data_IF_577841602712
#
_entry.id   IF_577841602712
#
_cell.length_a   1.000
_cell.length_b   1.000
_cell.length_c   1.000
_cell.angle_alpha   90.00
_cell.angle_beta   90.00
_cell.angle_gamma   90.00
#
_symmetry.space_group_name_H-M   'P 1'
#
loop_
_entity.id
_entity.type
_entity.pdbx_description
1 polymer ?
#
# COMPACT_ATOMS: atom_id res chain seq x y z
N UNK A 1 13.90 -8.62 12.66
CA UNK A 1 14.86 -8.22 11.67
C UNK A 1 14.21 -7.27 10.47
N UNK A 2 14.67 -6.33 10.11
CA UNK A 2 14.67 -5.68 9.25
C UNK A 2 16.04 -4.95 7.56
N UNK A 3 15.35 -5.37 6.47
CA UNK A 3 16.16 -5.39 5.69
C UNK A 3 15.69 -4.49 4.57
N UNK A 4 16.87 -4.18 3.43
CA UNK A 4 16.65 -3.32 2.16
C UNK A 4 16.29 -4.59 1.35
N UNK A 5 15.08 -4.09 0.29
CA UNK A 5 15.10 -5.33 -0.35
C UNK A 5 14.58 -4.37 -1.68
N UNK A 6 15.13 -4.71 -2.97
CA UNK A 6 14.58 -4.02 -3.93
C UNK A 6 13.46 -5.20 -4.95
N UNK A 7 12.85 -4.59 -6.26
CA UNK A 7 12.19 -5.01 -6.46
C UNK A 7 11.90 -6.63 -6.92
N UNK A 8 12.97 -6.83 -7.30
CA UNK A 8 12.81 -8.05 -8.06
C UNK A 8 13.22 -9.02 -6.70
N UNK A 9 13.32 -8.69 -5.42
CA UNK A 9 13.95 -9.52 -3.97
C UNK A 9 12.19 -9.80 -3.45
N UNK A 10 11.29 -8.75 -3.75
CA UNK A 10 9.97 -8.43 -3.49
C UNK A 10 9.06 -9.48 -3.90
N UNK A 11 9.06 -9.50 -5.49
CA UNK A 11 8.43 -10.43 -6.11
C UNK A 11 9.25 -11.99 -6.18
N UNK A 12 10.30 -12.00 -5.83
CA UNK A 12 10.70 -13.14 -5.79
C UNK A 12 10.27 -13.98 -4.48
N UNK A 13 10.30 -13.09 -3.04
CA UNK A 13 9.77 -13.32 -2.02
C UNK A 13 7.95 -13.81 -2.06
N UNK A 14 7.48 -13.37 -3.04
CA UNK A 14 5.71 -12.99 -2.87
C UNK A 14 5.33 -14.34 -3.68
N UNK A 15 6.43 -14.84 -4.96
CA UNK A 15 6.60 -15.87 -5.69
C UNK A 15 6.81 -17.01 -4.82
N UNK A 16 7.45 -17.21 -4.06
CA UNK A 16 8.18 -18.67 -2.93
C UNK A 16 6.69 -18.62 -2.06
N UNK A 17 6.34 -17.44 -1.43
CA UNK A 17 5.14 -17.48 -0.85
C UNK A 17 3.52 -17.82 -1.49
N UNK A 18 3.60 -17.93 -2.54
CA UNK A 18 2.14 -18.26 -3.45
C UNK A 18 2.47 -19.67 -4.08
N UNK A 19 3.44 -20.01 -4.19
CA UNK A 19 4.05 -21.33 -5.30
C UNK A 19 3.75 -22.74 -4.74
N UNK A 20 2.79 -22.86 -3.24
CA UNK A 20 2.53 -24.08 -3.51
C UNK A 20 1.05 -24.10 -2.91
N UNK A 21 0.29 -22.56 -3.13
CA UNK A 21 -0.69 -22.13 -2.81
C UNK A 21 -1.73 -23.36 -3.60
N UNK A 22 -2.79 -24.45 -3.05
CA UNK A 22 -3.94 -24.00 -1.96
C UNK A 22 -2.65 -24.62 -0.43
N UNK A 23 -1.53 -25.77 -0.54
CA UNK A 23 -1.06 -26.08 0.29
C UNK A 23 -1.27 -25.62 1.49
N UNK A 24 -1.55 -26.30 2.95
CA UNK A 24 -1.69 -25.51 3.79
C UNK A 24 -0.16 -25.48 4.77
N UNK A 25 0.83 -25.11 4.05
CA UNK A 25 2.20 -25.05 4.87
C UNK A 25 2.53 -23.67 5.53
N UNK A 26 3.17 -23.51 6.15
CA UNK A 26 3.43 -22.14 6.78
C UNK A 26 4.26 -21.53 5.71
N UNK A 27 4.77 -21.69 4.26
CA UNK A 27 5.02 -20.58 3.49
C UNK A 27 3.84 -19.31 2.73
N UNK A 28 3.10 -19.27 3.16
CA UNK A 28 1.78 -17.98 2.72
C UNK A 28 1.97 -17.61 3.55
N UNK A 29 2.53 -16.12 2.54
CA UNK A 29 2.46 -14.94 3.56
C UNK A 29 1.30 -14.01 4.23
N UNK A 30 1.30 -13.57 5.24
CA UNK A 30 0.77 -12.72 5.87
C UNK A 30 1.18 -11.54 5.30
N UNK A 31 1.07 -10.18 4.70
CA UNK A 31 1.07 -9.10 4.70
C UNK A 31 0.63 -7.78 5.08
N UNK A 32 1.49 -6.74 5.37
CA UNK A 32 1.22 -5.68 5.59
C UNK A 32 1.64 -4.27 4.99
N UNK A 33 1.20 -3.59 4.75
CA UNK A 33 1.22 -2.24 3.92
C UNK A 33 1.60 -2.35 2.40
N UNK A 34 1.42 -3.92 1.98
CA UNK A 34 1.22 -3.85 0.84
C UNK A 34 -0.02 -4.77 -0.19
N UNK A 35 -0.59 -4.55 -1.10
CA UNK A 35 -1.06 -5.82 -1.71
C UNK A 35 -0.85 -6.17 -3.38
N UNK A 36 -1.21 -7.52 -3.46
CA UNK A 36 -0.73 -8.18 -4.47
C UNK A 36 -2.14 -9.06 -4.82
N UNK A 37 -2.16 -9.13 -5.78
CA UNK A 37 -2.98 -10.33 -6.98
C UNK A 37 -1.73 -11.53 -7.54
N UNK A 38 -2.48 -12.88 -7.14
CA UNK A 38 -1.71 -13.92 -7.96
C UNK A 38 -2.74 -14.93 -8.19
N UNK A 39 -2.39 -15.61 -9.73
CA UNK A 39 -2.96 -16.57 -10.76
C UNK A 39 -2.67 -17.79 -10.08
N UNK A 40 -3.63 -18.80 -9.23
CA UNK A 40 -3.24 -20.06 -8.94
C UNK A 40 -2.81 -21.38 -10.02
N UNK A 41 -3.22 -20.76 -10.88
CA UNK A 41 -3.62 -21.43 -12.23
C UNK A 41 -2.13 -21.76 -13.38
N UNK A 42 -1.61 -20.39 -12.72
CA UNK A 42 -0.10 -20.36 -13.68
C UNK A 42 0.66 -21.08 -12.93
N UNK A 43 1.97 -21.67 -13.64
CA UNK A 43 2.85 -22.48 -13.00
C UNK A 43 3.89 -21.48 -12.22
N UNK A 44 4.13 -22.33 -11.19
CA UNK A 44 4.97 -21.68 -9.60
C UNK A 44 6.12 -21.00 -10.34
N UNK A 45 6.29 -19.61 -9.49
CA UNK A 45 7.32 -18.94 -10.05
C UNK A 45 6.65 -17.54 -10.93
N UNK A 46 5.53 -17.82 -11.29
CA UNK A 46 5.68 -17.03 -12.61
C UNK A 46 3.72 -16.73 -12.06
N UNK A 47 3.13 -17.13 -10.60
CA UNK A 47 1.68 -16.70 -10.21
C UNK A 47 1.37 -15.46 -9.76
N UNK A 48 2.67 -14.31 -9.57
CA UNK A 48 2.73 -13.22 -9.49
C UNK A 48 2.27 -12.11 -10.71
N UNK A 49 1.07 -11.47 -10.64
CA UNK A 49 0.70 -10.46 -11.29
C UNK A 49 1.96 -9.30 -11.03
N UNK A 50 2.70 -9.03 -11.59
CA UNK A 50 3.91 -7.90 -11.01
C UNK A 50 3.26 -6.15 -10.78
N UNK A 51 2.00 -6.15 -11.66
CA UNK A 51 1.58 -4.88 -11.96
C UNK A 51 0.40 -4.84 -10.97
N UNK A 52 0.04 -5.83 -10.30
CA UNK A 52 -0.65 -5.71 -9.47
C UNK A 52 -0.32 -5.58 -7.85
N UNK A 53 1.21 -5.57 -7.77
CA UNK A 53 1.74 -5.31 -6.56
C UNK A 53 2.27 -4.15 -6.09
N UNK A 54 1.61 -3.67 -5.21
CA UNK A 54 1.73 -1.98 -4.63
C UNK A 54 2.25 -1.98 -3.34
N UNK A 55 2.77 -1.21 -2.71
CA UNK A 55 3.30 -0.95 -1.31
C UNK A 55 2.87 0.63 -1.25
N UNK A 56 2.42 0.79 0.34
CA UNK A 56 1.75 2.13 0.71
C UNK A 56 1.45 2.87 -0.48
N UNK A 57 -0.12 2.14 -1.02
CA UNK A 57 -1.15 2.26 -2.26
C UNK A 57 -0.26 2.76 -3.57
N UNK A 58 0.78 2.49 -3.50
CA UNK A 58 1.63 3.09 -4.84
C UNK A 58 2.26 1.79 -5.73
N UNK A 59 2.15 1.59 -7.35
CA UNK A 59 2.63 0.56 -7.94
C UNK A 59 4.26 0.42 -7.40
N UNK A 60 4.57 -0.67 -7.31
CA UNK A 60 5.93 -0.95 -7.22
C UNK A 60 7.31 -0.90 -8.27
N UNK A 61 7.90 -0.28 -7.57
CA UNK A 61 8.67 0.71 -8.58
C UNK A 61 10.51 -0.09 -8.97
N UNK A 62 10.90 -0.15 -10.03
CA UNK A 62 11.91 -1.24 -9.94
C UNK A 62 13.62 -0.72 -9.22
N UNK A 63 13.07 0.93 -9.57
CA UNK A 63 14.58 1.57 -9.09
C UNK A 63 14.50 1.75 -7.61
N UNK A 64 13.31 1.30 -6.98
CA UNK A 64 13.28 1.63 -5.21
C UNK A 64 13.88 0.32 -4.35
N UNK A 65 14.63 1.26 -3.55
CA UNK A 65 14.81 0.44 -2.09
C UNK A 65 13.36 0.39 -0.79
N UNK A 66 13.10 -0.93 -0.87
CA UNK A 66 12.08 -1.13 0.44
C UNK A 66 12.59 -1.23 1.70
N UNK A 67 11.92 -1.18 3.03
CA UNK A 67 12.49 -1.69 3.75
C UNK A 67 11.03 -2.94 4.34
N UNK A 68 11.99 -3.85 4.56
CA UNK A 68 11.02 -5.18 4.90
C UNK A 68 11.27 -5.68 5.86
N UNK A 69 10.05 -6.33 7.14
CA UNK A 69 10.66 -6.14 8.48
C UNK A 69 9.79 -7.94 8.43
N UNK A 70 10.92 -9.03 9.04
CA UNK A 70 10.32 -9.99 9.21
C UNK A 70 10.97 -10.82 10.43
N UNK A 71 10.36 -11.90 10.62
CA UNK A 71 10.96 -12.95 11.85
C UNK A 71 11.92 -13.80 11.68
N UNK A 72 13.04 -13.77 12.09
CA UNK A 72 14.42 -14.50 12.09
C UNK A 72 14.25 -15.60 11.75
N UNK A 73 12.64 -16.60 11.69
CA UNK A 73 13.13 -17.58 10.75
C UNK A 73 13.09 -17.50 9.71
N UNK A 74 12.42 -16.51 8.91
CA UNK A 74 12.41 -16.36 7.35
C UNK A 74 13.39 -15.58 7.19
N UNK A 75 14.07 -14.24 7.72
CA UNK A 75 15.40 -14.21 7.21
C UNK A 75 16.29 -15.11 7.59
N UNK A 76 16.67 -16.30 8.44
CA UNK A 76 17.22 -17.33 7.44
C UNK A 76 16.92 -17.98 6.35
N UNK A 77 16.48 -17.65 5.55
CA UNK A 77 15.92 -18.42 4.59
C UNK A 77 15.22 -19.47 4.68
N UNK A 78 14.34 -19.95 5.48
CA UNK A 78 13.15 -21.05 6.15
C UNK A 78 12.39 -20.79 5.27
N UNK A 79 11.75 -22.38 5.00
CA UNK A 79 10.41 -22.16 4.06
C UNK A 79 10.68 -21.68 2.30
N UNK A 80 12.02 -21.92 1.88
CA UNK A 80 11.89 -21.15 1.01
C UNK A 80 12.55 -20.00 0.89
N UNK A 81 12.46 -19.06 1.55
CA UNK A 81 12.56 -17.47 1.48
C UNK A 81 14.35 -17.09 1.62
N UNK A 82 15.09 -17.80 0.48
CA UNK A 82 16.49 -17.45 0.73
C UNK A 82 16.95 -16.28 0.27
N UNK A 83 15.57 -15.45 -0.15
CA UNK A 83 16.24 -14.28 -0.67
C UNK A 83 16.42 -13.17 0.34
N UNK A 84 15.45 -14.06 1.94
CA UNK A 84 15.90 -12.56 2.86
C UNK A 84 17.10 -13.21 3.47
N UNK A 85 17.51 -14.56 3.29
CA UNK A 85 19.27 -14.53 3.83
C UNK A 85 20.21 -13.96 2.92
N UNK A 86 19.98 -14.05 1.73
CA UNK A 86 21.38 -12.88 0.88
C UNK A 86 20.48 -11.28 1.03
N UNK A 87 19.55 -10.72 1.17
CA UNK A 87 19.53 -9.06 1.82
C UNK A 87 20.41 -8.52 2.75
N UNK A 88 20.49 -7.45 2.52
CA UNK A 88 21.30 -6.31 3.08
C UNK A 88 20.36 -6.36 4.44
N UNK A 89 20.76 -6.70 5.75
CA UNK A 89 20.41 -6.84 6.58
C UNK A 89 20.41 -5.32 7.63
N UNK A 90 19.39 -4.66 7.77
CA UNK A 90 19.49 -3.13 8.86
C UNK A 90 19.38 -3.14 10.81
N UNK A 91 18.29 -4.19 10.47
CA UNK A 91 18.28 -4.48 12.30
C UNK A 91 17.93 -6.25 11.91
N UNK A 92 19.21 -6.45 12.94
CA UNK A 92 19.75 -7.78 13.51
C UNK A 92 18.14 -8.44 14.51
N UNK A 93 18.60 -9.54 14.65
CA UNK A 93 17.85 -10.13 15.37
C UNK A 93 17.91 -9.78 17.17
N UNK A 94 18.98 -9.41 17.24
CA UNK A 94 19.52 -8.88 18.59
C UNK A 94 19.30 -7.32 18.71
N UNK A 95 18.87 -6.58 17.87
CA UNK A 95 18.63 -5.19 17.97
C UNK A 95 17.39 -4.89 17.92
N UNK A 96 16.67 -6.00 17.38
CA UNK A 96 15.01 -6.02 16.77
C UNK A 96 14.38 -6.25 18.49
N UNK A 97 13.22 -5.66 18.59
CA UNK A 97 11.98 -5.85 19.88
C UNK A 97 11.53 -7.14 19.54
N UNK A 98 11.55 -8.37 20.99
CA UNK A 98 10.72 -9.33 20.92
C UNK A 98 9.41 -9.31 20.08
N UNK A 99 9.13 -10.59 19.33
CA UNK A 99 7.52 -10.39 19.04
C UNK A 99 6.71 -10.22 19.64
N UNK A 100 6.94 -10.54 21.37
CA UNK A 100 5.74 -10.93 22.06
C UNK A 100 5.68 -9.49 22.56
N UNK A 101 6.99 -9.00 22.70
CA UNK A 101 6.99 -7.39 23.27
C UNK A 101 6.25 -6.97 22.10
N UNK A 102 6.57 -6.29 20.89
CA UNK A 102 5.86 -5.84 19.93
C UNK A 102 4.10 -6.23 20.11
N UNK A 103 3.89 -7.31 20.27
CA UNK A 103 2.49 -7.70 20.27
C UNK A 103 1.73 -6.82 21.41
N UNK A 104 2.34 -7.48 22.37
CA UNK A 104 1.62 -6.51 23.74
C UNK A 104 2.00 -5.01 24.15
N UNK A 105 2.48 -3.86 23.01
CA UNK A 105 2.70 -2.95 22.74
C UNK A 105 2.04 -2.42 21.88
N UNK A 106 1.70 -3.35 21.28
CA UNK A 106 0.78 -2.87 20.16
C UNK A 106 -0.77 -2.98 20.47
N UNK A 107 -1.35 -4.07 21.23
CA UNK A 107 -2.33 -3.72 22.01
C UNK A 107 -2.85 -3.39 23.35
N UNK A 108 -1.45 -2.74 24.17
CA UNK A 108 -1.59 -1.95 25.23
C UNK A 108 -1.74 -0.51 24.53
N UNK A 109 -1.14 -0.10 23.42
CA UNK A 109 -1.20 1.33 22.62
C UNK A 109 -2.62 1.26 22.52
N UNK A 110 -3.20 0.41 21.70
CA UNK A 110 -4.84 0.65 21.63
C UNK A 110 -5.96 1.00 22.72
N UNK A 111 -5.45 0.29 23.83
CA UNK A 111 -6.18 -0.06 24.99
C UNK A 111 -5.71 1.64 25.50
N UNK A 112 -4.63 2.50 24.97
CA UNK A 112 -4.37 3.80 25.62
C UNK A 112 -5.36 5.20 24.47
N UNK A 113 -5.44 4.56 23.22
CA UNK A 113 -6.27 5.03 22.37
C UNK A 113 -7.51 5.16 22.73
N UNK A 114 -8.23 4.10 22.89
CA UNK A 114 -9.63 3.65 23.48
C UNK A 114 -9.89 4.27 24.86
N UNK A 115 -8.68 4.72 25.51
CA UNK A 115 -9.06 5.55 27.21
C UNK A 115 -9.14 4.23 28.20
N UNK A 116 -9.25 3.44 27.58
CA UNK A 116 -9.08 1.89 28.74
C UNK A 116 -8.27 2.32 29.78
N UNK A 117 -6.87 2.62 29.38
CA UNK A 117 -5.31 2.71 30.38
C UNK A 117 -5.04 4.04 29.90
N UNK A 118 -4.73 4.77 30.97
CA UNK A 118 -3.93 6.12 31.45
C UNK A 118 -2.85 6.29 30.56
N UNK A 119 -2.20 6.59 29.72
CA UNK A 119 -0.47 6.84 29.06
C UNK A 119 -0.30 7.37 30.47
N UNK A 120 0.99 6.74 30.85
CA UNK A 120 1.94 7.47 31.27
C UNK A 120 2.85 8.42 30.94
N UNK A 121 3.26 8.31 29.71
CA UNK A 121 4.02 8.91 28.72
C UNK A 121 2.97 10.13 28.32
N UNK A 122 3.95 11.43 27.90
CA UNK A 122 3.21 12.56 27.19
C UNK A 122 3.81 12.23 24.90
N UNK A 123 4.65 10.92 25.64
CA UNK A 123 5.13 10.55 23.89
C UNK A 123 4.05 9.88 23.96
N UNK A 124 3.70 9.47 22.95
CA UNK A 124 3.09 8.27 22.51
C UNK A 124 3.07 7.58 21.06
N UNK A 125 3.65 6.84 20.43
CA UNK A 125 3.99 6.55 18.98
C UNK A 125 2.89 6.21 18.26
N UNK A 126 2.37 6.64 16.60
CA UNK A 126 1.11 6.28 16.26
C UNK A 126 1.04 4.69 15.91
N UNK A 127 0.01 4.27 16.39
CA UNK A 127 -0.71 3.27 15.49
C UNK A 127 -0.55 3.09 13.86
N UNK A 128 -0.56 4.07 13.24
CA UNK A 128 -0.70 3.76 11.80
C UNK A 128 0.80 4.77 11.45
N UNK A 129 1.29 4.00 10.37
CA UNK A 129 2.35 4.64 9.56
C UNK A 129 1.96 5.64 8.96
N UNK A 130 2.93 6.63 9.39
CA UNK A 130 2.55 8.20 8.47
C UNK A 130 3.28 7.67 6.95
N UNK A 131 2.68 7.39 6.18
CA UNK A 131 3.16 8.02 4.74
C UNK A 131 2.79 9.04 5.01
N UNK A 132 4.37 9.31 4.13
CA UNK A 132 4.21 11.01 3.76
C UNK A 132 3.48 12.00 2.85
N UNK A 133 2.39 10.92 2.37
CA UNK A 133 1.62 11.53 1.28
C UNK A 133 0.13 11.20 1.91
N UNK A 134 -0.42 11.14 2.48
CA UNK A 134 -2.06 10.96 3.74
C UNK A 134 -1.87 12.46 3.65
N UNK A 135 -0.60 13.28 3.81
CA UNK A 135 -1.16 14.77 3.85
C UNK A 135 -1.34 15.87 2.57
N UNK A 136 -0.73 14.97 1.74
CA UNK A 136 -0.45 15.53 0.42
C UNK A 136 -1.94 15.42 -0.55
N UNK A 137 -2.66 14.46 -0.14
CA UNK A 137 -4.23 14.34 -0.64
C UNK A 137 -5.30 15.80 -0.80
N UNK A 138 -4.92 16.62 -0.19
CA UNK A 138 -5.34 18.32 -0.55
C UNK A 138 -4.75 19.16 -1.51
N UNK A 139 -4.47 18.12 -2.82
CA UNK A 139 -4.01 18.88 -3.49
C UNK A 139 -5.17 19.56 -4.35
N UNK A 140 -5.39 21.22 -3.63
CA UNK A 140 -6.28 21.76 -4.32
C UNK A 140 -5.41 22.43 -5.35
N UNK A 141 -5.60 22.26 -7.17
CA UNK A 141 -4.89 22.84 -8.15
C UNK A 141 -5.71 24.56 -7.65
N UNK A 142 -5.08 25.39 -7.50
CA UNK A 142 -4.68 26.67 -7.76
C UNK A 142 -3.96 26.98 -8.22
N UNK A 143 -3.91 27.08 -9.72
CA UNK A 143 -2.54 27.71 -10.36
C UNK A 143 -2.40 29.48 -9.82
N UNK A 144 -1.47 29.74 -9.39
CA UNK A 144 -1.08 31.11 -9.71
C UNK A 144 -0.22 31.48 -8.48
N UNK A 145 1.29 31.65 -9.15
CA UNK A 145 2.15 32.71 -8.95
C UNK A 145 3.35 32.88 -7.78
N UNK A 146 4.10 32.70 -8.15
CA UNK A 146 5.28 33.71 -7.08
C UNK A 146 6.37 32.83 -5.99
N UNK A 147 7.76 33.32 -6.20
CA UNK A 147 8.74 32.72 -5.41
C UNK A 147 8.69 33.28 -4.37
N UNK A 148 8.99 32.97 -3.32
CA UNK A 148 9.24 33.67 -2.09
C UNK A 148 8.94 32.89 -0.50
N UNK A 149 10.44 32.13 0.02
CA UNK A 149 10.05 31.23 1.44
C UNK A 149 10.80 32.62 2.19
N UNK A 150 9.92 32.46 3.42
CA UNK A 150 10.80 33.37 4.16
C UNK A 150 11.07 32.53 5.63
N UNK A 151 12.44 32.87 6.60
CA UNK A 151 12.79 31.88 7.28
C UNK A 151 11.66 31.99 8.56
N UNK A 152 11.88 30.76 9.23
CA UNK A 152 10.76 30.43 10.23
C UNK A 152 11.79 30.76 11.69
N UNK A 153 11.41 32.22 12.17
CA UNK A 153 11.60 32.49 13.61
C UNK A 153 11.11 31.99 14.87
N UNK A 154 11.57 31.82 15.90
CA UNK A 154 10.98 31.17 16.91
C UNK A 154 10.84 32.25 17.90
N UNK A 155 9.88 32.94 17.88
CA UNK A 155 8.98 33.83 19.04
C UNK A 155 7.92 33.23 19.24
N UNK A 156 7.43 33.26 20.58
CA UNK A 156 6.82 33.24 21.21
C UNK A 156 6.03 34.03 21.84
N UNK A 157 4.34 34.31 21.30
CA UNK A 157 3.36 35.60 21.51
C UNK A 157 2.31 34.91 21.77
N UNK A 158 1.60 34.68 22.62
CA UNK A 158 0.46 35.61 23.04
C UNK A 158 -1.10 36.16 22.39
N UNK A 159 -2.05 35.27 23.18
CA UNK A 159 -3.04 35.24 22.45
C UNK A 159 -3.64 36.59 21.93
N UNK A 160 -3.54 36.29 20.52
CA UNK A 160 -5.12 36.66 20.05
C UNK A 160 -5.63 35.71 18.75
N UNK A 161 -7.09 35.50 18.89
CA UNK A 161 -7.24 34.24 18.24
C UNK A 161 -7.48 34.67 16.38
N UNK A 162 -6.35 34.29 15.83
CA UNK A 162 -7.05 34.66 14.33
C UNK A 162 -7.38 32.86 13.89
N UNK A 163 -8.14 32.85 13.32
CA UNK A 163 -8.87 31.34 13.03
C UNK A 163 -8.40 30.57 12.20
N UNK A 164 -7.34 29.82 12.70
CA UNK A 164 -6.38 28.45 12.07
C UNK A 164 -6.90 27.68 11.54
N UNK A 165 -8.37 27.46 11.11
CA UNK A 165 -9.51 26.80 10.47
C UNK A 165 -8.83 25.76 9.42
N UNK A 166 -7.40 26.08 8.55
CA UNK A 166 -7.18 25.47 7.59
C UNK A 166 -5.81 24.67 8.75
N UNK A 167 -5.48 24.79 9.80
CA UNK A 167 -4.17 23.83 10.23
C UNK A 167 -4.99 22.59 11.32
N UNK A 168 -6.55 22.59 11.40
CA UNK A 168 -7.02 21.40 12.43
C UNK A 168 -7.57 20.47 11.57
N UNK A 169 -6.92 20.14 10.20
CA UNK A 169 -7.55 18.61 8.90
C UNK A 169 -6.91 17.98 9.03
N UNK A 170 -5.58 17.81 9.44
CA UNK A 170 -4.32 16.92 9.27
C UNK A 170 -4.30 15.88 10.76
N UNK A 171 -4.44 16.28 11.84
CA UNK A 171 -4.34 16.00 12.83
C UNK A 171 -5.54 15.49 13.43
N UNK A 172 -6.77 16.05 13.37
CA UNK A 172 -7.87 15.03 13.66
C UNK A 172 -7.80 14.13 12.35
N UNK A 173 -8.20 14.00 11.14
CA UNK A 173 -7.98 12.90 10.14
C UNK A 173 -7.32 12.31 10.68
N UNK A 174 -5.92 11.97 11.24
CA UNK A 174 -5.28 11.06 11.90
C UNK A 174 -5.68 10.48 12.89
N UNK A 175 -6.03 11.14 14.22
CA UNK A 175 -6.98 10.77 15.62
C UNK A 175 -7.81 9.74 14.82
N UNK A 176 -8.77 10.07 13.88
CA UNK A 176 -9.61 9.27 13.00
C UNK A 176 -9.67 8.15 12.95
N UNK A 177 -8.69 8.26 11.92
CA UNK A 177 -7.72 7.13 11.31
C UNK A 177 -7.34 6.01 12.39
N UNK A 178 -6.71 6.67 13.77
CA UNK A 178 -6.28 6.04 14.68
C UNK A 178 -7.29 5.73 15.52
N UNK A 179 -8.14 6.18 15.49
CA UNK A 179 -9.66 5.19 15.91
C UNK A 179 -9.69 4.11 15.37
N UNK A 180 -10.14 4.26 14.46
CA UNK A 180 -10.38 3.15 13.57
C UNK A 180 -9.80 2.22 13.35
N UNK A 181 -8.24 2.26 13.65
CA UNK A 181 -7.32 1.48 13.86
C UNK A 181 -7.41 0.83 15.09
N UNK A 182 -7.94 0.90 16.29
CA UNK A 182 -8.52 0.75 17.05
C UNK A 182 -9.53 -0.64 17.35
N UNK A 183 -10.34 -1.04 15.81
CA UNK A 183 -11.19 -2.19 15.75
C UNK A 183 -10.22 -2.92 15.38
N UNK A 184 -10.34 -4.22 16.50
CA UNK A 184 -9.49 -5.17 16.26
C UNK A 184 -10.58 -5.85 15.87
N UNK A 185 -11.57 -6.43 15.45
CA UNK A 185 -12.62 -7.10 14.56
C UNK A 185 -11.91 -7.58 13.17
N UNK A 186 -11.44 -8.75 13.12
CA UNK A 186 -11.35 -9.40 11.91
C UNK A 186 -12.39 -8.54 10.49
N UNK A 187 -11.76 -8.08 9.76
CA UNK A 187 -12.12 -6.91 8.34
C UNK A 187 -10.90 -7.60 6.90
N UNK A 188 -11.74 -8.12 6.00
CA UNK A 188 -11.42 -8.52 4.52
C UNK A 188 -10.65 -7.38 3.98
N UNK A 189 -9.79 -6.80 4.10
CA UNK A 189 -9.13 -5.99 3.71
C UNK A 189 -8.46 -6.15 2.32
N UNK A 190 -8.25 -6.85 1.56
CA UNK A 190 -8.12 -7.54 -0.06
C UNK A 190 -6.69 -7.12 -0.60
N UNK A 191 -5.87 -7.48 0.77
CA UNK A 191 -4.89 -6.93 0.39
C UNK A 191 -3.97 -8.16 -0.20
N UNK A 192 -4.40 -9.69 -0.50
CA UNK A 192 -4.16 -10.35 -1.19
C UNK A 192 -5.19 -11.27 -1.70
N UNK A 193 -5.47 -10.87 -3.41
CA UNK A 193 -6.50 -11.24 -4.09
C UNK A 193 -5.92 -12.11 -5.14
N UNK A 194 -6.78 -13.28 -5.08
CA UNK A 194 -6.93 -14.50 -6.22
C UNK A 194 -7.65 -14.09 -7.42
N UNK A 195 -6.79 -14.07 -8.45
CA UNK A 195 -7.34 -13.64 -10.18
C UNK A 195 -7.29 -14.93 -10.86
N UNK A 196 -8.49 -14.85 -11.41
CA UNK A 196 -8.90 -15.70 -12.10
C UNK A 196 -8.64 -15.24 -13.77
N UNK A 197 -8.76 -16.05 -14.70
CA UNK A 197 -8.72 -15.33 -16.41
C UNK A 197 -9.72 -15.07 -16.66
N UNK A 198 -11.19 -15.02 -16.05
CA UNK A 198 -12.05 -14.57 -15.79
C UNK A 198 -12.28 -13.08 -15.37
N UNK A 199 -11.39 -12.78 -14.73
CA UNK A 199 -11.35 -11.24 -13.57
C UNK A 199 -10.48 -10.06 -14.52
N UNK A 200 -9.45 -10.59 -15.59
CA UNK A 200 -8.23 -9.79 -16.35
C UNK A 200 -8.89 -8.45 -16.65
N UNK A 201 -10.30 -8.52 -17.26
CA UNK A 201 -10.86 -7.23 -17.98
C UNK A 201 -11.63 -6.17 -17.23
N UNK A 202 -11.38 -6.49 -15.39
CA UNK A 202 -12.00 -5.14 -14.91
C UNK A 202 -10.78 -4.37 -14.27
N UNK A 203 -9.37 -5.05 -14.14
CA UNK A 203 -8.31 -3.48 -13.82
C UNK A 203 -7.30 -2.88 -14.99
N UNK A 204 -8.22 -2.42 -15.59
CA UNK A 204 -7.88 -1.53 -16.85
C UNK A 204 -7.49 -0.02 -16.00
N UNK A 205 -6.44 0.57 -15.91
CA UNK A 205 -6.62 2.02 -15.33
C UNK A 205 -7.23 3.08 -16.06
N UNK A 206 -8.57 3.49 -15.63
CA UNK A 206 -8.94 4.58 -16.44
C UNK A 206 -8.12 5.79 -17.04
N UNK A 207 -8.18 5.31 -18.58
CA UNK A 207 -7.07 6.53 -19.65
C UNK A 207 -7.96 6.52 -20.16
N UNK A 208 -7.95 7.92 -20.87
CA UNK A 208 -9.49 8.05 -21.18
C UNK A 208 -9.23 8.13 -22.98
N UNK A 209 -10.25 6.93 -23.25
CA UNK A 209 -10.36 6.53 -24.68
C UNK A 209 -11.76 6.60 -25.35
N UNK A 210 -12.35 8.01 -24.78
CA UNK A 210 -13.35 8.04 -25.43
C UNK A 210 -13.33 8.54 -27.13
N UNK A 211 -12.10 8.91 -27.80
CA UNK A 211 -11.98 9.32 -29.27
C UNK A 211 -11.59 8.05 -29.68
N UNK A 212 -11.56 7.12 -29.45
CA UNK A 212 -11.50 5.74 -30.63
C UNK A 212 -13.09 5.24 -30.97
N UNK A 213 -13.68 5.64 -29.70
CA UNK A 213 -14.66 5.02 -30.58
C UNK A 213 -15.93 5.09 -31.53
N UNK A 214 -15.46 6.73 -31.90
CA UNK A 214 -15.95 7.80 -32.62
C UNK A 214 -15.92 7.42 -33.88
N UNK A 215 -14.40 6.91 -34.22
CA UNK A 215 -13.90 6.89 -35.44
C UNK A 215 -14.12 5.53 -36.36
N UNK A 216 -14.04 3.86 -35.28
CA UNK A 216 -14.96 2.84 -35.88
C UNK A 216 -16.75 2.93 -35.97
N UNK A 217 -17.52 3.66 -35.33
CA UNK A 217 -18.54 3.81 -35.57
C UNK A 217 -19.17 4.98 -36.95
N UNK A 218 -18.52 5.22 -37.09
CA UNK A 218 -18.19 6.37 -38.47
C UNK A 218 -17.79 5.92 -39.32
N UNK A 219 -17.07 4.90 -40.01
CA UNK A 219 -16.78 3.66 -40.79
C UNK A 219 -17.94 2.46 -41.04
N UNK A 220 -18.29 1.92 -40.15
CA UNK A 220 -19.43 1.18 -40.30
C UNK A 220 -20.41 1.57 -40.99
N UNK A 221 -20.97 2.58 -40.89
CA UNK A 221 -22.65 2.92 -41.49
C UNK A 221 -22.30 3.89 -43.35
N UNK A 222 -20.96 3.60 -43.70
CA UNK A 222 -21.22 4.35 -44.67
C UNK A 222 -20.82 3.07 -45.77
N UNK A 223 -20.63 1.62 -44.88
CA UNK A 223 -20.34 0.58 -45.61
C UNK A 223 -21.91 -0.55 -45.95
N UNK A 224 -22.77 0.06 -44.92
CA UNK A 224 -24.21 -0.60 -44.62
C UNK A 224 -25.26 0.14 -46.28
N UNK A 225 -24.40 1.50 -46.22
CA UNK A 225 -26.17 1.89 -47.62
C UNK A 225 -25.59 1.96 -48.78
N UNK A 226 -24.40 1.21 -49.13
CA UNK A 226 -24.25 0.50 -50.42
C UNK A 226 -24.61 -0.92 -51.06
N UNK A 227 -25.03 -1.28 -50.29
CA UNK A 227 -25.38 -2.95 -50.59
C UNK A 227 -26.76 -3.06 -50.61
N UNK A 228 -27.58 -2.23 -50.47
CA UNK A 228 -29.39 -2.79 -50.57
C UNK A 228 -29.72 -2.55 -52.35
N UNK A 229 -28.89 -2.23 -52.84
CA UNK A 229 -29.06 -1.17 -54.37
C UNK A 229 -28.75 -2.68 -55.33
N UNK A 230 -28.52 -3.67 -55.39
CA UNK A 230 -28.04 -4.37 -56.65
C UNK A 230 -29.12 -5.73 -56.39
N UNK A 231 -30.19 -5.66 -55.86
CA UNK A 231 -30.95 -7.31 -56.46
C UNK A 231 -32.64 -6.82 -56.89
N UNK A 232 -32.64 -6.14 -57.95
CA UNK A 232 -34.43 -5.99 -58.77
C UNK A 232 -33.91 -6.31 -60.38
#
# INVERSE_FOLDING_TARGET
MCFYFICDQILQALENGVSQWPKLEGRFPQVAGMRFSFNPNQDPGFRIQENSVSIDDKPLDKNKKYKVCTKSYLAKGKDGYQVFAKAKVLVDEEDGPILNTIVRNHFRSINIVRGVTKSKSSHRQSLIMRSKECLNSSQDVKENGCNTTPPVNWRHKSSNMIDDGARRSSQDIFLNLEKEHTSISPQVEGRITVVTEADEDINVPISNSEEEIVLQTVQVKQTESQVDSKMV
#
